data_IF_261803008217
#
_entry.id   IF_261803008217
#
_cell.length_a   1.000
_cell.length_b   1.000
_cell.length_c   1.000
_cell.angle_alpha   90.00
_cell.angle_beta   90.00
_cell.angle_gamma   90.00
#
_symmetry.space_group_name_H-M   'P 1'
#
loop_
_entity.id
_entity.type
_entity.pdbx_description
1 polymer ?
#
# COMPACT_ATOMS: atom_id res chain seq x y z
N UNK A 1 -11.01 13.58 11.56
CA UNK A 1 -9.43 13.25 11.64
C UNK A 1 -8.96 13.96 10.82
N UNK A 2 -8.34 15.57 11.14
CA UNK A 2 -7.77 16.67 10.32
C UNK A 2 -6.52 15.85 9.67
N UNK A 3 -5.51 15.11 10.17
CA UNK A 3 -4.29 14.55 9.58
C UNK A 3 -4.56 13.04 8.80
N UNK A 4 -5.62 12.60 8.29
CA UNK A 4 -5.62 11.36 7.58
C UNK A 4 -6.30 11.58 6.26
N UNK A 5 -7.08 12.77 6.07
CA UNK A 5 -7.01 13.72 4.51
C UNK A 5 -5.84 13.56 4.03
N UNK A 6 -4.23 13.61 4.25
CA UNK A 6 -3.41 13.67 3.50
C UNK A 6 -2.79 12.81 3.23
N UNK A 7 -3.23 11.56 3.65
CA UNK A 7 -2.52 9.80 3.56
C UNK A 7 -3.73 9.25 2.66
N UNK A 8 -5.40 9.83 2.96
CA UNK A 8 -5.99 8.64 3.18
C UNK A 8 -7.51 9.00 1.70
N UNK A 9 -7.78 8.78 0.81
CA UNK A 9 -9.25 9.00 0.20
C UNK A 9 -10.16 7.81 0.68
N UNK A 10 -11.80 8.86 1.41
CA UNK A 10 -12.77 8.03 1.79
C UNK A 10 -13.60 8.25 0.33
N UNK A 11 -14.53 7.12 0.48
CA UNK A 11 -15.48 7.17 -1.02
C UNK A 11 -16.28 6.88 -0.03
N UNK A 12 -17.24 8.34 0.03
CA UNK A 12 -18.18 8.33 0.88
C UNK A 12 -19.64 7.23 0.14
N UNK A 13 -19.82 7.18 -0.90
CA UNK A 13 -20.84 6.67 -2.13
C UNK A 13 -20.55 4.63 -1.88
N UNK A 14 -18.95 4.20 -1.96
CA UNK A 14 -18.97 2.62 -1.64
C UNK A 14 -19.42 2.38 -0.51
N UNK A 15 -19.87 3.00 1.13
CA UNK A 15 -20.33 2.36 2.19
C UNK A 15 -21.70 1.64 1.99
N UNK A 16 -21.56 0.40 2.35
CA UNK A 16 -22.51 -0.29 2.51
C UNK A 16 -24.15 0.30 2.97
N UNK A 17 -23.62 0.74 3.72
CA UNK A 17 -24.66 1.35 4.94
C UNK A 17 -24.27 3.23 5.60
N UNK A 18 -25.06 3.97 5.72
CA UNK A 18 -24.95 4.81 6.45
C UNK A 18 -24.50 4.57 8.30
N UNK A 19 -24.55 3.26 8.60
CA UNK A 19 -24.16 3.63 9.94
C UNK A 19 -22.62 3.17 10.09
N UNK A 20 -21.91 2.20 8.98
CA UNK A 20 -21.07 2.06 8.64
C UNK A 20 -20.26 3.34 8.73
N UNK A 21 -20.82 3.81 7.67
CA UNK A 21 -20.15 5.24 7.01
C UNK A 21 -19.56 6.18 8.45
N UNK A 22 -20.75 6.10 9.32
CA UNK A 22 -20.54 7.21 10.58
C UNK A 22 -18.99 6.77 11.42
N UNK A 23 -18.69 5.65 11.25
CA UNK A 23 -17.73 4.98 12.09
C UNK A 23 -16.07 5.59 11.77
N UNK A 24 -16.17 6.21 10.11
CA UNK A 24 -15.50 7.12 9.24
C UNK A 24 -15.33 8.99 9.92
N UNK A 25 -16.65 9.28 10.32
CA UNK A 25 -16.81 10.42 11.18
C UNK A 25 -15.46 11.14 11.57
N UNK A 26 -15.47 11.98 11.17
CA UNK A 26 -13.77 13.05 11.34
C UNK A 26 -13.88 13.57 12.86
N UNK A 27 -13.41 13.30 13.32
CA UNK A 27 -13.50 13.86 14.68
C UNK A 27 -12.25 14.94 14.64
N UNK A 28 -11.78 15.80 15.33
CA UNK A 28 -10.35 16.21 15.93
C UNK A 28 -9.54 15.46 17.04
N UNK A 29 -8.40 15.05 16.94
CA UNK A 29 -7.66 13.95 17.17
C UNK A 29 -6.00 14.75 17.48
N UNK A 30 -5.64 14.61 18.70
CA UNK A 30 -4.32 14.87 18.77
C UNK A 30 -3.33 13.21 18.42
N UNK A 31 -2.56 13.78 17.53
CA UNK A 31 -1.50 13.02 17.02
C UNK A 31 -0.33 12.62 17.82
N UNK A 32 0.22 13.54 18.71
CA UNK A 32 1.19 13.57 19.51
C UNK A 32 2.89 13.62 18.95
N UNK A 33 2.59 14.48 17.59
CA UNK A 33 3.57 14.30 16.41
C UNK A 33 4.42 13.20 15.88
N UNK A 34 3.22 11.94 15.90
CA UNK A 34 3.58 10.63 15.32
C UNK A 34 3.12 10.74 14.10
N UNK A 35 3.33 10.87 13.15
CA UNK A 35 3.21 10.44 11.53
C UNK A 35 2.26 9.60 11.43
N UNK A 36 1.37 9.31 10.64
CA UNK A 36 0.39 9.01 9.72
C UNK A 36 1.16 7.47 8.87
N UNK A 37 0.51 6.23 9.84
CA UNK A 37 1.41 4.71 9.48
C UNK A 37 -0.28 4.05 8.83
N UNK A 38 0.53 3.81 7.26
CA UNK A 38 -0.72 2.78 6.36
C UNK A 38 -0.39 1.50 7.33
N UNK A 39 1.05 1.07 7.88
CA UNK A 39 0.96 -0.70 8.90
C UNK A 39 0.04 -0.34 9.83
N UNK A 40 -0.20 0.75 10.72
CA UNK A 40 -1.15 0.79 12.01
C UNK A 40 -1.39 -0.41 12.18
N UNK A 41 -1.87 -0.98 13.35
CA UNK A 41 -3.07 -1.78 14.08
C UNK A 41 -4.10 -1.22 14.16
N UNK A 42 -3.75 -0.08 14.26
CA UNK A 42 -5.38 0.60 14.04
C UNK A 42 -5.83 1.43 12.84
N UNK A 43 -4.91 0.70 11.76
CA UNK A 43 -5.77 0.94 10.85
C UNK A 43 -6.80 -0.08 9.92
N UNK A 44 -8.02 0.92 9.57
CA UNK A 44 -8.87 0.36 9.12
C UNK A 44 -8.93 -0.30 7.82
N UNK A 45 -9.47 -1.83 7.27
CA UNK A 45 -9.67 -2.03 6.49
C UNK A 45 -10.27 -1.19 5.53
N UNK A 46 -9.92 -1.36 4.25
CA UNK A 46 -9.98 -0.43 2.63
C UNK A 46 -11.60 -0.97 2.33
N UNK A 47 -11.96 -2.39 2.65
CA UNK A 47 -13.58 -2.98 1.63
C UNK A 47 -14.00 -3.50 3.11
N UNK A 48 -15.11 -3.54 2.84
CA UNK A 48 -16.02 -3.95 4.19
C UNK A 48 -16.26 -5.86 3.54
N UNK A 49 -16.01 -6.11 2.53
CA UNK A 49 -15.65 -7.57 1.74
C UNK A 49 -15.63 -7.97 0.49
N UNK A 50 -14.77 -8.87 0.40
CA UNK A 50 -14.13 -8.90 -1.38
C UNK A 50 -15.26 -8.83 -2.34
N UNK A 51 -16.26 -8.21 -2.58
CA UNK A 51 -17.37 -7.96 -2.87
C UNK A 51 -17.44 -6.80 -3.62
N UNK A 52 -17.22 -5.42 -2.36
CA UNK A 52 -17.63 -4.32 -2.37
C UNK A 52 -16.53 -3.22 -2.99
N UNK A 53 -17.06 -2.28 -3.50
CA UNK A 53 -15.93 -1.48 -3.82
C UNK A 53 -15.41 -1.11 -2.80
N UNK A 54 -13.76 -0.82 -2.97
CA UNK A 54 -13.01 -0.05 -2.01
C UNK A 54 -13.44 1.77 -1.52
N UNK A 55 -13.81 0.98 -0.41
CA UNK A 55 -14.33 2.53 0.46
C UNK A 55 -13.11 3.84 1.37
N UNK A 56 -11.98 2.80 0.84
CA UNK A 56 -10.81 3.68 1.54
C UNK A 56 -9.47 3.41 0.38
N UNK A 57 -8.56 4.69 -0.18
CA UNK A 57 -8.02 4.57 -0.59
C UNK A 57 -6.60 5.19 -0.24
N UNK A 58 -5.12 4.63 -0.29
CA UNK A 58 -4.28 5.12 -0.17
C UNK A 58 -3.87 5.93 -0.88
N UNK A 59 -3.28 7.47 -0.58
CA UNK A 59 -2.39 8.10 -1.33
C UNK A 59 -1.49 7.82 -2.21
N UNK A 60 -0.53 7.04 -1.15
CA UNK A 60 0.21 6.57 -1.12
C UNK A 60 -0.04 4.73 -2.01
N UNK A 61 -0.40 4.36 -2.63
CA UNK A 61 -1.24 3.27 -3.67
C UNK A 61 -0.06 1.63 -3.14
N UNK A 62 1.02 2.24 -2.90
CA UNK A 62 1.80 0.90 -2.42
C UNK A 62 1.59 0.05 -1.03
N UNK A 63 1.02 1.01 -0.44
CA UNK A 63 0.27 0.53 1.15
C UNK A 63 -1.47 0.22 0.66
N UNK A 64 -1.91 0.02 -0.63
CA UNK A 64 -3.42 -0.29 -0.38
C UNK A 64 -4.00 -2.17 0.35
N UNK A 65 -2.73 -3.02 -0.08
CA UNK A 65 -3.20 -3.91 0.76
C UNK A 65 -2.70 -4.25 1.88
N UNK A 66 -1.68 -3.39 2.66
CA UNK A 66 -1.69 -3.82 3.96
C UNK A 66 -2.62 -2.84 4.87
N UNK A 67 -3.71 -2.45 4.17
CA UNK A 67 -4.87 -1.57 5.16
C UNK A 67 -5.70 -2.29 5.32
N UNK A 68 -5.66 -2.34 7.14
CA UNK A 68 -6.00 -2.93 7.92
C UNK A 68 -6.01 -4.77 8.08
N UNK A 69 -5.02 -4.74 7.18
CA UNK A 69 -4.00 -6.49 7.07
C UNK A 69 -2.72 -6.09 8.09
N UNK A 70 -2.54 -5.98 9.38
CA UNK A 70 -2.08 -6.22 10.00
C UNK A 70 -1.41 -7.43 10.54
N UNK A 71 -0.12 -7.48 11.19
CA UNK A 71 0.28 -9.39 11.49
C UNK A 71 0.14 -9.14 12.49
N UNK A 72 -0.91 -8.88 13.37
CA UNK A 72 -1.17 -8.89 15.09
C UNK A 72 -0.22 -7.32 16.11
N UNK A 73 0.80 -7.40 15.33
CA UNK A 73 1.67 -7.06 15.89
C UNK A 73 1.67 -4.74 15.54
N UNK A 74 2.19 -4.21 16.44
CA UNK A 74 2.26 -2.91 17.01
C UNK A 74 3.22 -2.12 15.94
N UNK A 75 2.91 -1.82 15.04
CA UNK A 75 4.12 -0.66 14.16
C UNK A 75 5.09 0.23 15.34
N UNK A 76 6.10 0.33 14.51
CA UNK A 76 6.96 1.44 15.08
C UNK A 76 6.03 2.94 15.77
N UNK A 77 5.45 3.35 14.70
CA UNK A 77 4.70 4.74 14.76
C UNK A 77 3.41 4.26 16.10
N UNK A 78 2.92 2.98 16.06
CA UNK A 78 2.14 2.80 17.15
C UNK A 78 2.82 2.88 18.32
N UNK A 79 3.93 1.87 18.80
CA UNK A 79 4.41 2.27 19.91
C UNK A 79 4.92 3.45 20.49
N UNK A 80 5.14 4.32 19.54
CA UNK A 80 5.54 5.47 19.81
C UNK A 80 4.84 6.59 20.49
N UNK A 81 3.57 6.19 19.50
CA UNK A 81 2.41 6.77 19.92
C UNK A 81 2.15 6.34 21.66
N UNK A 82 1.97 5.11 21.80
CA UNK A 82 1.55 4.89 23.09
C UNK A 82 2.63 5.59 24.02
N UNK A 83 4.06 4.87 23.33
CA UNK A 83 5.21 6.05 24.88
C UNK A 83 4.81 7.23 24.61
N UNK A 84 4.23 8.33 23.52
CA UNK A 84 3.48 9.69 23.81
C UNK A 84 2.43 9.92 25.05
N UNK A 85 1.31 8.89 24.53
CA UNK A 85 0.18 9.38 24.94
C UNK A 85 0.74 8.49 26.76
N UNK A 86 1.20 7.57 27.21
CA UNK A 86 1.92 6.78 28.51
C UNK A 86 2.82 8.00 28.87
N UNK A 87 3.39 9.41 28.32
CA UNK A 87 4.31 9.94 28.89
C UNK A 87 5.78 8.94 29.00
N UNK A 88 5.76 8.17 28.85
CA UNK A 88 6.96 6.52 28.47
C UNK A 88 8.28 7.53 28.13
N UNK A 89 8.25 8.16 27.05
CA UNK A 89 9.23 9.39 26.33
C UNK A 89 9.80 10.22 27.39
N UNK A 90 9.17 10.76 28.23
CA UNK A 90 9.81 12.04 29.40
C UNK A 90 10.00 11.23 30.26
N UNK A 91 9.80 10.02 30.72
CA UNK A 91 10.10 9.10 31.94
C UNK A 91 11.16 8.20 31.87
N UNK A 92 11.74 7.46 30.55
CA UNK A 92 12.96 7.38 29.79
C UNK A 92 13.91 8.39 29.92
N UNK A 93 13.29 9.73 29.27
CA UNK A 93 14.69 10.79 29.39
C UNK A 93 15.20 11.13 30.72
N UNK A 94 14.43 11.21 31.51
CA UNK A 94 14.21 11.36 33.11
C UNK A 94 15.23 10.36 33.66
N UNK A 95 14.55 9.11 33.41
CA UNK A 95 15.36 8.20 34.26
C UNK A 95 17.07 7.85 33.88
N UNK A 96 17.24 8.59 32.51
CA UNK A 96 18.61 8.06 31.38
C UNK A 96 19.43 9.41 31.92
N UNK A 97 19.11 10.43 32.64
CA UNK A 97 19.64 11.82 32.77
C UNK A 97 19.84 12.52 31.60
N UNK A 98 18.73 12.65 30.80
CA UNK A 98 18.57 13.54 29.37
C UNK A 98 18.17 14.41 29.46
N UNK A 99 18.11 15.23 30.58
CA UNK A 99 17.22 16.72 30.96
C UNK A 99 16.16 17.05 30.17
N UNK A 100 15.17 16.14 29.43
CA UNK A 100 14.04 16.24 28.61
C UNK A 100 14.51 16.69 27.14
N UNK A 101 15.50 16.49 27.08
CA UNK A 101 16.53 16.59 25.27
C UNK A 101 15.74 14.79 24.95
N UNK A 102 15.45 14.85 23.95
CA UNK A 102 15.52 13.71 23.18
C UNK A 102 16.41 13.44 22.13
N UNK A 103 17.64 12.72 22.60
CA UNK A 103 18.89 12.49 21.78
C UNK A 103 18.31 12.07 20.31
N UNK A 104 17.11 11.02 20.34
CA UNK A 104 16.20 10.65 18.85
C UNK A 104 16.09 11.49 17.89
N UNK A 105 16.58 11.39 16.61
CA UNK A 105 16.58 12.04 15.59
C UNK A 105 15.66 10.97 14.69
N UNK A 106 15.24 11.56 13.84
CA UNK A 106 14.66 10.82 12.67
C UNK A 106 13.14 10.03 12.72
N UNK A 107 12.45 10.44 14.08
CA UNK A 107 11.47 10.01 14.23
C UNK A 107 11.82 8.72 15.44
N UNK A 108 12.70 8.46 16.01
CA UNK A 108 13.68 7.36 16.73
C UNK A 108 12.80 8.15 18.40
N UNK A 109 12.56 7.34 19.25
CA UNK A 109 12.61 7.70 20.56
C UNK A 109 13.50 6.76 21.37
N UNK A 110 13.73 7.32 22.54
CA UNK A 110 14.28 6.45 23.95
C UNK A 110 13.96 5.39 24.74
N UNK A 111 14.31 4.09 24.61
CA UNK A 111 13.66 3.23 25.08
C UNK A 111 14.05 3.33 26.42
N UNK A 112 13.97 2.71 27.06
CA UNK A 112 13.82 2.36 28.71
C UNK A 112 15.47 1.83 29.12
N UNK A 113 15.96 0.95 27.98
CA UNK A 113 17.25 0.69 28.06
C UNK A 113 18.50 1.69 28.25
N UNK A 114 17.68 3.06 27.60
CA UNK A 114 18.45 4.26 27.67
C UNK A 114 19.48 4.83 25.76
N UNK A 115 18.60 4.08 25.01
CA UNK A 115 19.47 3.68 23.77
C UNK A 115 17.95 4.07 23.05
N UNK A 116 17.83 4.66 22.08
CA UNK A 116 17.55 4.96 21.01
C UNK A 116 16.62 3.78 20.07
N UNK A 117 15.80 3.50 20.16
CA UNK A 117 14.94 2.59 19.18
C UNK A 117 14.42 3.31 17.74
N UNK A 118 15.29 3.20 16.81
CA UNK A 118 15.13 3.51 15.87
C UNK A 118 14.03 2.97 14.88
N UNK A 119 13.63 3.86 13.81
CA UNK A 119 12.52 3.47 12.93
C UNK A 119 12.60 2.92 11.91
N UNK A 120 12.41 1.78 11.11
CA UNK A 120 12.85 1.26 9.64
C UNK A 120 13.18 2.42 8.65
N UNK A 121 14.67 2.22 7.99
CA UNK A 121 15.17 3.00 7.30
C UNK A 121 15.93 3.71 8.20
N UNK A 122 16.34 3.97 9.35
CA UNK A 122 17.21 4.78 10.04
C UNK A 122 18.09 4.07 10.67
N UNK A 123 19.13 4.04 11.04
CA UNK A 123 20.53 3.91 11.98
C UNK A 123 21.44 4.57 12.86
N UNK A 124 22.15 3.78 13.61
CA UNK A 124 22.88 4.99 14.59
C UNK A 124 22.21 4.96 15.75
N UNK A 125 22.96 5.37 16.75
CA UNK A 125 22.94 5.46 18.17
C UNK A 125 21.88 6.40 18.52
N UNK A 126 21.70 7.54 17.73
CA UNK A 126 20.69 7.94 17.94
C UNK A 126 19.73 8.03 16.91
N UNK A 127 19.81 7.15 16.05
CA UNK A 127 19.08 6.77 14.64
C UNK A 127 19.12 8.05 13.76
N UNK A 128 20.58 8.87 13.92
CA UNK A 128 20.64 9.91 12.57
C UNK A 128 21.03 9.19 10.99
N UNK A 129 21.09 8.31 10.90
CA UNK A 129 21.48 8.29 9.24
C UNK A 129 20.28 7.40 8.76
N UNK A 130 19.67 8.34 7.93
CA UNK A 130 18.73 8.09 7.50
C UNK A 130 19.30 7.08 5.84
N UNK A 131 18.60 5.65 5.91
CA UNK A 131 19.29 5.18 4.60
C UNK A 131 17.80 5.56 3.43
N UNK A 132 16.73 5.40 4.17
CA UNK A 132 15.56 5.57 3.35
C UNK A 132 14.16 5.99 3.91
N UNK A 133 13.41 6.69 3.37
CA UNK A 133 11.99 6.86 4.19
C UNK A 133 11.07 5.77 4.93
N UNK A 134 10.77 5.87 6.09
CA UNK A 134 9.86 4.99 6.66
C UNK A 134 8.61 4.25 5.89
N UNK A 135 8.21 4.71 5.25
CA UNK A 135 7.41 4.26 4.15
C UNK A 135 7.85 3.27 2.92
N UNK A 136 9.00 3.69 2.47
CA UNK A 136 10.02 2.87 1.89
C UNK A 136 10.63 1.58 2.15
N UNK A 137 10.93 2.36 3.56
CA UNK A 137 11.47 0.89 4.87
C UNK A 137 10.51 -0.50 4.85
N UNK A 138 9.42 0.26 4.84
CA UNK A 138 8.52 -0.55 5.58
C UNK A 138 7.70 -1.39 4.05
N UNK A 139 7.48 -0.81 2.84
CA UNK A 139 7.60 -1.66 1.89
C UNK A 139 8.22 -2.69 1.29
N UNK A 140 9.98 -2.10 1.40
CA UNK A 140 10.98 -2.87 1.28
C UNK A 140 10.41 -4.07 2.35
N UNK A 141 10.17 -4.32 3.90
CA UNK A 141 10.02 -5.32 5.14
C UNK A 141 8.64 -6.20 4.24
N UNK A 142 7.70 -5.03 3.67
CA UNK A 142 6.69 -5.93 4.07
C UNK A 142 5.82 -6.89 2.46
N UNK A 143 6.51 -6.07 1.68
CA UNK A 143 5.84 -6.31 0.11
C UNK A 143 6.94 -5.77 -0.53
N UNK A 144 7.97 -6.87 -0.82
CA UNK A 144 9.38 -6.50 -1.62
C UNK A 144 9.17 -6.34 -2.29
N UNK A 145 8.29 -6.91 -3.41
CA UNK A 145 7.90 -6.96 -4.91
C UNK A 145 7.11 -6.00 -5.43
N UNK A 146 6.76 -5.23 -4.51
CA UNK A 146 6.18 -3.34 -5.21
C UNK A 146 7.63 -2.58 -5.18
N UNK A 147 7.31 -2.23 -6.76
CA UNK A 147 8.04 -1.48 -7.36
C UNK A 147 6.88 -0.28 -8.49
N UNK A 148 8.06 1.05 -8.56
CA UNK A 148 7.31 1.70 -9.23
C UNK A 148 8.47 1.46 -10.53
N UNK A 149 7.44 1.60 -11.87
CA UNK A 149 8.00 0.94 -13.40
C UNK A 149 8.16 2.15 -14.22
N UNK A 150 9.24 3.00 -14.24
CA UNK A 150 9.16 4.47 -14.99
C UNK A 150 9.60 4.02 -16.23
N UNK A 151 10.73 3.07 -16.72
CA UNK A 151 10.89 2.69 -17.96
C UNK A 151 9.73 2.77 -18.89
N UNK A 152 9.44 2.95 -20.23
CA UNK A 152 8.56 2.52 -21.38
C UNK A 152 9.74 1.66 -21.68
N UNK A 153 8.36 0.55 -22.73
CA UNK A 153 8.74 -0.80 -23.19
C UNK A 153 9.31 -1.49 -22.44
N UNK A 154 9.20 -1.49 -21.01
CA UNK A 154 9.68 -3.03 -20.22
C UNK A 154 7.94 -3.80 -20.32
N UNK A 155 8.52 -4.87 -20.41
CA UNK A 155 7.77 -6.69 -19.93
C UNK A 155 7.93 -6.43 -18.72
N UNK A 156 6.01 -6.11 -18.19
CA UNK A 156 5.09 -6.05 -16.71
C UNK A 156 5.10 -8.30 -16.69
N UNK A 157 4.99 -8.71 -15.60
CA UNK A 157 4.88 -10.02 -15.72
C UNK A 157 4.35 -10.35 -13.90
N UNK A 158 3.47 -11.10 -13.91
CA UNK A 158 3.68 -11.99 -12.63
C UNK A 158 5.12 -12.29 -12.46
N UNK A 159 5.56 -12.71 -11.23
CA UNK A 159 6.38 -13.63 -10.37
C UNK A 159 6.67 -15.07 -10.76
N UNK A 160 7.21 -15.68 -11.58
CA UNK A 160 6.83 -16.72 -12.11
C UNK A 160 6.54 -17.63 -13.57
N UNK A 161 5.95 -16.29 -13.94
CA UNK A 161 5.61 -15.95 -15.51
C UNK A 161 6.48 -16.98 -16.59
N UNK A 162 6.31 -17.85 -17.12
CA UNK A 162 4.64 -18.54 -17.36
C UNK A 162 4.21 -20.00 -16.24
N UNK A 163 5.06 -20.26 -15.52
CA UNK A 163 4.62 -20.97 -14.58
C UNK A 163 4.88 -20.05 -12.84
N UNK A 164 3.70 -20.12 -12.38
CA UNK A 164 3.28 -19.52 -11.21
C UNK A 164 4.38 -20.13 -10.45
N UNK A 165 4.82 -19.51 -9.15
CA UNK A 165 5.49 -19.98 -8.00
C UNK A 165 4.42 -21.01 -6.88
N UNK A 166 4.47 -22.37 -6.66
CA UNK A 166 3.35 -22.74 -6.09
C UNK A 166 3.53 -22.42 -5.06
N UNK A 167 2.57 -22.71 -3.85
CA UNK A 167 1.73 -22.18 -2.65
C UNK A 167 2.92 -21.00 -2.22
N UNK A 168 3.13 -20.05 -2.92
CA UNK A 168 3.60 -18.41 -2.36
C UNK A 168 2.06 -17.80 -2.32
N UNK A 169 2.18 -17.10 -0.99
CA UNK A 169 1.46 -15.72 -0.97
C UNK A 169 1.86 -14.74 -1.33
N UNK A 170 1.80 -14.22 -2.54
CA UNK A 170 2.37 -12.88 -2.93
C UNK A 170 1.07 -11.01 -2.88
N UNK A 171 1.13 -10.30 -2.22
CA UNK A 171 0.12 -8.85 -2.56
C UNK A 171 1.55 -7.74 -2.38
N UNK A 172 1.25 -7.48 -3.64
CA UNK A 172 1.85 -6.28 -4.28
C UNK A 172 1.30 -5.36 -5.35
N UNK A 173 2.34 -4.01 -5.27
CA UNK A 173 1.61 -3.45 -5.97
C UNK A 173 2.70 -3.03 -7.07
N UNK A 174 2.31 -2.42 -8.47
CA UNK A 174 3.80 -2.44 -9.49
C UNK A 174 2.55 -0.89 -9.83
N UNK A 175 3.20 0.14 -9.55
CA UNK A 175 3.13 1.16 -10.28
C UNK A 175 3.69 2.25 -11.38
N UNK A 176 3.24 1.74 -12.65
CA UNK A 176 3.52 2.15 -14.07
C UNK A 176 3.61 3.64 -14.27
N UNK A 177 4.08 4.27 -13.98
CA UNK A 177 4.69 5.65 -14.06
C UNK A 177 4.82 6.42 -15.46
N UNK A 178 3.93 7.47 -15.80
CA UNK A 178 4.31 7.88 -17.16
C UNK A 178 4.93 9.40 -17.00
N UNK A 179 5.43 10.45 -17.44
CA UNK A 179 5.94 12.07 -17.30
C UNK A 179 4.68 13.06 -17.23
N UNK A 180 4.79 13.66 -16.93
CA UNK A 180 3.70 15.00 -16.68
C UNK A 180 3.01 14.97 -18.85
N UNK A 181 1.88 14.91 -18.73
CA UNK A 181 1.01 14.95 -20.09
C UNK A 181 1.11 13.88 -20.86
N UNK A 182 1.62 12.74 -19.80
CA UNK A 182 1.94 11.40 -20.84
C UNK A 182 1.02 10.30 -19.78
N UNK A 183 0.39 9.18 -20.55
CA UNK A 183 -0.40 8.51 -19.92
C UNK A 183 0.47 6.76 -19.48
N UNK A 184 0.74 6.15 -18.60
CA UNK A 184 0.52 4.49 -18.71
C UNK A 184 -0.08 3.86 -19.68
N UNK A 185 0.35 3.18 -20.77
CA UNK A 185 -0.63 1.67 -21.65
C UNK A 185 -0.16 0.77 -21.14
N UNK A 186 -0.55 -0.17 -20.75
CA UNK A 186 -0.83 -1.82 -20.54
C UNK A 186 -1.22 -2.06 -21.63
N UNK A 187 -0.14 -3.22 -22.54
CA UNK A 187 -1.08 -3.92 -23.32
C UNK A 187 -0.45 -5.79 -22.69
N UNK A 188 -1.57 -6.43 -22.58
CA UNK A 188 -1.71 -7.88 -22.79
C UNK A 188 -1.09 -8.39 -23.61
N UNK A 189 -0.01 -9.45 -23.66
CA UNK A 189 0.13 -10.37 -24.54
C UNK A 189 -0.40 -11.48 -24.49
N UNK A 190 0.01 -12.15 -22.66
CA UNK A 190 -0.74 -13.54 -22.47
C UNK A 190 -1.25 -13.38 -20.74
N UNK A 191 -2.85 -13.95 -20.22
CA UNK A 191 -3.17 -13.51 -18.88
C UNK A 191 -3.98 -14.99 -19.03
N UNK A 192 -3.49 -15.48 -17.63
CA UNK A 192 -4.20 -16.76 -17.31
C UNK A 192 -4.13 -16.89 -15.72
N UNK A 193 -4.93 -16.59 -15.17
CA UNK A 193 -5.05 -16.83 -13.30
C UNK A 193 -6.46 -17.68 -12.95
N UNK A 194 -6.57 -18.06 -11.73
CA UNK A 194 -7.44 -19.02 -11.54
C UNK A 194 -9.13 -18.43 -11.94
N UNK A 195 -9.84 -20.04 -12.34
CA UNK A 195 -11.30 -19.41 -12.59
C UNK A 195 -11.56 -18.67 -11.77
N UNK A 196 -12.58 -17.66 -11.98
CA UNK A 196 -13.66 -17.20 -11.35
C UNK A 196 -14.46 -18.18 -10.55
N UNK A 197 -15.00 -17.54 -9.42
CA UNK A 197 -15.27 -18.95 -8.71
C UNK A 197 -16.85 -18.68 -8.91
N UNK A 198 -18.02 -19.48 -8.73
CA UNK A 198 -19.52 -19.54 -9.22
C UNK A 198 -20.17 -18.46 -8.37
N UNK A 199 -19.98 -17.92 -7.36
CA UNK A 199 -20.08 -16.40 -7.12
C UNK A 199 -19.69 -15.04 -7.93
N UNK A 200 -19.01 -15.20 -9.12
CA UNK A 200 -18.05 -14.03 -9.74
C UNK A 200 -16.84 -13.79 -9.28
N UNK A 201 -16.27 -14.21 -8.01
CA UNK A 201 -15.46 -13.43 -7.29
C UNK A 201 -13.68 -14.19 -7.81
N UNK A 202 -12.61 -13.38 -7.73
CA UNK A 202 -11.00 -13.99 -7.89
C UNK A 202 -10.94 -13.75 -6.82
N UNK A 203 -11.22 -15.61 -6.60
CA UNK A 203 -10.72 -15.95 -5.08
C UNK A 203 -8.98 -16.59 -4.77
N UNK A 204 -8.51 -16.91 -5.69
CA UNK A 204 -6.96 -17.01 -5.63
C UNK A 204 -6.20 -16.43 -5.89
N UNK A 205 -6.19 -16.17 -6.98
CA UNK A 205 -5.25 -14.68 -7.57
C UNK A 205 -6.23 -13.85 -8.32
N UNK A 206 -5.74 -12.52 -8.21
CA UNK A 206 -6.75 -11.59 -9.13
C UNK A 206 -5.40 -10.54 -9.36
N UNK A 207 -5.73 -9.93 -10.37
CA UNK A 207 -5.22 -8.53 -10.99
C UNK A 207 -5.88 -7.66 -11.07
N UNK A 208 -5.98 -6.88 -10.08
CA UNK A 208 -6.27 -5.11 -9.73
C UNK A 208 -6.09 -4.37 -11.01
N UNK A 209 -6.59 -3.76 -11.33
CA UNK A 209 -6.31 -2.63 -12.52
C UNK A 209 -6.36 -1.42 -12.30
N UNK A 210 -5.97 0.24 -11.91
CA UNK A 210 -6.52 0.98 -11.90
C UNK A 210 -6.47 2.02 -12.81
N UNK A 211 -7.25 2.46 -13.43
CA UNK A 211 -6.64 3.65 -14.64
C UNK A 211 -7.02 4.81 -14.17
N UNK A 212 -7.92 4.80 -13.21
CA UNK A 212 -8.56 6.17 -12.29
C UNK A 212 -7.71 6.31 -10.75
N UNK A 213 -6.92 6.93 -10.55
CA UNK A 213 -6.46 6.92 -9.18
C UNK A 213 -6.89 7.20 -8.11
N UNK A 214 -8.35 8.08 -8.04
CA UNK A 214 -8.95 8.41 -7.03
C UNK A 214 -10.71 7.90 -7.20
N UNK A 215 -10.99 6.99 -8.02
CA UNK A 215 -11.76 6.25 -7.99
C UNK A 215 -11.77 4.77 -7.45
N UNK A 216 -12.92 4.45 -6.44
CA UNK A 216 -13.22 3.12 -5.54
C UNK A 216 -13.64 1.59 -6.69
N UNK A 217 -13.86 2.09 -7.76
CA UNK A 217 -14.05 1.49 -9.04
C UNK A 217 -12.98 0.65 -9.61
N UNK A 218 -12.77 -0.36 -9.27
CA UNK A 218 -11.37 -0.85 -9.80
C UNK A 218 -11.91 -2.12 -10.32
N UNK A 219 -11.45 -3.17 -11.52
CA UNK A 219 -11.64 -4.19 -11.92
C UNK A 219 -10.45 -5.48 -11.89
N UNK A 220 -11.07 -6.62 -10.89
CA UNK A 220 -10.78 -7.57 -10.46
C UNK A 220 -10.89 -8.23 -11.72
N UNK A 221 -9.43 -8.92 -12.40
CA UNK A 221 -9.24 -10.24 -12.93
C UNK A 221 -9.03 -10.80 -12.76
N UNK A 222 -9.09 -12.10 -13.08
CA UNK A 222 -8.91 -13.56 -13.23
C UNK A 222 -9.14 -14.60 -14.05
N UNK A 223 -9.46 -15.48 -13.99
CA UNK A 223 -9.33 -17.00 -15.62
C UNK A 223 -8.71 -16.68 -16.46
N UNK A 224 -9.41 -16.05 -17.64
CA UNK A 224 -8.97 -15.37 -18.99
C UNK A 224 -9.83 -14.83 -19.02
N UNK A 225 -10.09 -13.57 -18.20
CA UNK A 225 -10.93 -12.21 -18.17
C UNK A 225 -10.07 -11.33 -19.33
N UNK A 226 -8.49 -11.36 -19.22
CA UNK A 226 -8.28 -10.34 -20.39
C UNK A 226 -7.31 -10.93 -21.78
N UNK A 227 -8.08 -10.57 -22.44
CA UNK A 227 -7.53 -11.08 -24.11
C UNK A 227 -5.83 -10.60 -24.41
N UNK A 228 -5.20 -11.64 -25.06
CA UNK A 228 -4.63 -11.05 -26.13
C UNK A 228 -4.37 -10.41 -27.00
N UNK A 229 -3.63 -8.75 -26.75
CA UNK A 229 -4.15 -7.06 -27.40
C UNK A 229 -4.49 -6.69 -26.81
N UNK A 230 -4.88 -6.84 -25.40
CA UNK A 230 -6.01 -5.87 -24.72
C UNK A 230 -5.18 -4.71 -24.07
N UNK A 231 -6.16 -3.81 -24.51
CA UNK A 231 -5.48 -2.49 -23.88
C UNK A 231 -5.80 -1.95 -22.51
N UNK A 232 -5.03 -1.52 -21.54
CA UNK A 232 -5.20 -0.54 -20.35
C UNK A 232 -4.73 0.69 -20.36
N UNK A 233 -5.53 1.94 -20.35
CA UNK A 233 -4.48 3.05 -20.41
C UNK A 233 -4.65 3.78 -19.29
N UNK A 234 -4.12 4.61 -18.04
CA UNK A 234 -4.55 5.29 -17.04
C UNK A 234 -5.43 7.06 -17.80
N UNK A 235 -5.85 7.14 -16.78
CA UNK A 235 -6.90 8.75 -17.28
C UNK A 235 -5.68 10.00 -17.12
N UNK A 236 -4.33 9.96 -16.09
CA UNK A 236 -3.59 10.45 -15.89
C UNK A 236 -2.30 10.00 -16.24
N UNK A 237 -1.21 9.94 -15.26
CA UNK A 237 -0.24 9.89 -15.40
C UNK A 237 0.19 8.10 -14.87
N UNK A 238 -0.03 7.83 -13.81
CA UNK A 238 0.01 6.59 -13.11
C UNK A 238 -1.40 5.61 -13.68
N UNK A 239 -0.81 4.02 -14.17
CA UNK A 239 -1.61 3.03 -14.16
C UNK A 239 -1.08 1.83 -12.64
N UNK A 240 -1.88 1.76 -11.84
CA UNK A 240 -1.98 0.60 -10.72
C UNK A 240 -2.01 -0.75 -11.14
N UNK A 241 -1.27 -1.22 -10.46
CA UNK A 241 -1.67 -3.18 -10.60
C UNK A 241 -1.27 -3.35 -9.16
N UNK A 242 -2.36 -3.63 -8.67
CA UNK A 242 -2.47 -4.26 -7.71
C UNK A 242 -2.62 -6.01 -7.42
N UNK A 243 -1.49 -6.56 -7.30
CA UNK A 243 -1.27 -8.23 -8.29
C UNK A 243 -1.41 -8.90 -6.17
N UNK A 244 -2.58 -10.19 -6.07
CA UNK A 244 -3.03 -10.97 -5.56
C UNK A 244 -2.72 -12.30 -6.54
N UNK A 245 -1.84 -13.05 -5.70
CA UNK A 245 -1.39 -14.89 -5.74
C UNK A 245 -1.36 -15.00 -4.60
N UNK A 246 -2.55 -15.92 -4.21
CA UNK A 246 -2.52 -16.86 -3.18
C UNK A 246 -2.87 -18.09 -3.54
N UNK A 247 -1.25 -18.96 -3.26
CA UNK A 247 -1.15 -20.51 -3.95
C UNK A 247 -2.02 -20.89 -5.03
N UNK A 248 -1.16 -20.08 -6.33
CA UNK A 248 -1.71 -20.54 -7.50
C UNK A 248 -1.47 -21.45 -7.97
N UNK A 249 -2.29 -22.46 -8.70
CA UNK A 249 -2.45 -23.26 -9.43
C UNK A 249 -2.21 -23.84 -10.86
N UNK A 250 -1.09 -23.85 -10.99
CA UNK A 250 -0.90 -24.56 -12.77
C UNK A 250 -1.02 -22.89 -13.70
N UNK A 251 -1.32 -22.26 -13.33
CA UNK A 251 -1.66 -20.84 -13.86
C UNK A 251 -0.37 -19.98 -14.36
N UNK A 252 -0.65 -19.32 -16.09
CA UNK A 252 0.76 -19.36 -16.18
C UNK A 252 1.07 -18.00 -15.98
N UNK A 253 0.30 -17.08 -15.51
CA UNK A 253 0.39 -16.05 -14.51
C UNK A 253 0.10 -14.75 -15.83
N UNK A 254 0.24 -13.77 -15.72
CA UNK A 254 0.24 -12.88 -16.81
C UNK A 254 1.33 -12.07 -17.41
N UNK A 255 1.49 -11.81 -18.83
CA UNK A 255 2.71 -10.90 -19.63
C UNK A 255 1.77 -10.09 -20.34
N UNK A 256 2.46 -8.80 -20.16
CA UNK A 256 2.34 -7.30 -20.55
C UNK A 256 3.63 -6.60 -21.04
N UNK A 257 3.40 -5.54 -21.94
CA UNK A 257 4.28 -4.38 -22.29
C UNK A 257 3.46 -3.28 -21.81
N UNK A 258 4.38 -2.38 -21.17
CA UNK A 258 4.17 -1.11 -20.59
C UNK A 258 5.32 0.09 -21.54
N UNK A 259 3.78 0.74 -21.96
CA UNK A 259 4.39 1.85 -22.65
C UNK A 259 3.58 3.12 -22.45
N UNK A 260 4.36 4.58 -22.93
CA UNK A 260 3.49 5.99 -22.77
C UNK A 260 3.00 6.41 -23.62
N UNK A 261 1.93 7.38 -23.67
CA UNK A 261 1.55 7.73 -24.85
C UNK A 261 1.19 9.55 -24.26
N UNK A 262 0.92 10.05 -25.20
CA UNK A 262 0.83 11.59 -24.99
C UNK A 262 -0.73 11.48 -24.57
N UNK A 263 -0.91 12.09 -23.58
CA UNK A 263 -2.23 12.53 -23.44
C UNK A 263 -3.20 13.56 -24.37
N UNK A 264 -3.66 13.16 -25.17
CA UNK A 264 -4.69 14.06 -26.32
C UNK A 264 -5.08 14.45 -25.83
N UNK A 265 -4.81 15.70 -25.42
CA UNK A 265 -6.00 16.97 -24.56
C UNK A 265 -6.77 17.79 -26.22
N UNK A 266 -8.01 18.11 -25.96
CA UNK A 266 -8.67 18.99 -26.72
C UNK A 266 -8.12 20.09 -26.90
#
# INVERSE_FOLDING_TARGET
MLSRDDYLVVIGDNFPNKTIRQNYQKRPTINFDVPYDYSSVLQYYDVFSDTNPRYMLTKDVRFQYQMGSSDGHLSFMNLKLVNRILSCDKLNLKNCGKDNKDPCLNQGYLGASCKCVCPPGTKGDNCETLEMSYNDALIKMKSPETQDITEPNTVVKTIGYPKAEENTWRLYTLVLKADKCKRAVLTFEDFQLSRRSTNGRCMRDALEIRTKFFKGDYDNFCGEDIKKGQVFKSEENDLILHVRSVKPKDNRGWKANFTIEAIKNW
#
